data_IF_158042960974
#
_entry.id   IF_158042960974
#
_cell.length_a   1.000
_cell.length_b   1.000
_cell.length_c   1.000
_cell.angle_alpha   90.00
_cell.angle_beta   90.00
_cell.angle_gamma   90.00
#
_symmetry.space_group_name_H-M   'P 1'
#
loop_
_entity.id
_entity.type
_entity.pdbx_description
1 polymer ?
#
# COMPACT_ATOMS: atom_id res chain seq x y z
N UNK A 1 32.48 -0.33 27.84
CA UNK A 1 31.45 1.11 28.07
C UNK A 1 30.29 0.49 27.11
N UNK A 2 30.13 -0.50 27.93
CA UNK A 2 28.54 -1.06 27.20
C UNK A 2 27.28 0.32 27.05
N UNK A 3 27.17 0.69 25.98
CA UNK A 3 26.15 1.53 25.22
C UNK A 3 25.12 0.71 25.74
N UNK A 4 24.25 1.42 26.26
CA UNK A 4 23.10 0.70 26.52
C UNK A 4 22.14 1.57 25.71
N UNK A 5 22.17 0.99 24.07
CA UNK A 5 21.10 1.75 23.66
C UNK A 5 19.80 1.97 24.17
N UNK A 6 19.39 3.24 24.30
CA UNK A 6 18.39 3.43 24.97
C UNK A 6 16.82 3.27 23.92
N UNK A 7 16.48 2.24 23.83
CA UNK A 7 15.46 1.48 22.97
C UNK A 7 13.85 2.07 23.42
N UNK A 8 14.01 2.54 24.59
CA UNK A 8 12.98 3.44 25.14
C UNK A 8 12.68 4.59 23.93
N UNK A 9 13.73 5.53 23.58
CA UNK A 9 13.47 6.33 22.56
C UNK A 9 13.04 6.01 21.31
N UNK A 10 13.75 4.87 20.69
CA UNK A 10 13.26 4.73 19.05
C UNK A 10 11.71 3.98 19.93
N UNK A 11 11.40 3.13 20.25
CA UNK A 11 9.69 2.89 20.30
C UNK A 11 8.90 4.08 20.22
N UNK A 12 9.17 5.18 21.46
CA UNK A 12 8.71 6.37 21.65
C UNK A 12 8.17 6.94 20.17
N UNK A 13 9.66 6.85 19.19
CA UNK A 13 10.13 7.61 17.98
C UNK A 13 9.16 6.98 17.15
N UNK A 14 8.57 5.53 17.07
CA UNK A 14 8.01 5.09 16.04
C UNK A 14 6.34 5.40 16.63
N UNK A 15 6.32 5.19 17.80
CA UNK A 15 4.71 5.47 18.59
C UNK A 15 4.05 6.74 18.04
N UNK A 16 5.26 7.55 18.58
CA UNK A 16 4.89 9.09 17.87
C UNK A 16 4.45 9.26 16.28
N UNK A 17 4.67 8.38 15.21
CA UNK A 17 4.92 7.94 14.33
C UNK A 17 3.44 7.35 13.75
N UNK A 18 2.82 6.30 14.53
CA UNK A 18 1.61 5.77 14.15
C UNK A 18 0.11 6.84 13.75
N UNK A 19 -0.52 6.41 13.14
CA UNK A 19 -1.79 7.74 13.21
C UNK A 19 -2.85 6.21 12.98
N UNK A 20 -3.62 6.41 14.42
CA UNK A 20 -4.65 5.46 14.15
C UNK A 20 -5.63 5.19 13.29
N UNK A 21 -6.44 4.15 12.75
CA UNK A 21 -7.55 4.03 11.78
C UNK A 21 -8.59 4.27 12.51
N UNK A 22 -9.47 4.85 11.93
CA UNK A 22 -11.14 5.54 12.59
C UNK A 22 -11.91 4.19 12.37
N UNK A 23 -12.76 4.15 13.44
CA UNK A 23 -13.98 3.29 13.30
C UNK A 23 -14.41 3.50 11.57
N UNK A 24 -14.46 1.98 10.73
CA UNK A 24 -15.47 2.23 9.59
C UNK A 24 -16.85 1.17 9.74
N UNK A 25 -17.52 1.30 9.02
CA UNK A 25 -18.76 -0.09 9.01
C UNK A 25 -18.89 -0.08 7.40
N UNK A 26 -18.88 -1.18 7.36
CA UNK A 26 -18.89 -2.18 5.67
C UNK A 26 -20.54 -2.21 5.80
N UNK A 27 -20.84 -2.41 5.19
CA UNK A 27 -22.90 -3.33 4.73
C UNK A 27 -22.66 -4.62 4.26
N UNK A 28 -21.61 -5.07 3.59
CA UNK A 28 -21.68 -6.20 2.81
C UNK A 28 -19.73 -6.92 3.31
N UNK A 29 -19.83 -8.22 3.06
CA UNK A 29 -18.94 -8.72 2.93
C UNK A 29 -17.69 -8.12 1.92
N UNK A 30 -16.36 -7.90 1.97
CA UNK A 30 -15.10 -7.79 1.46
C UNK A 30 -15.20 -8.85 0.21
N UNK A 31 -15.00 -8.69 -0.97
CA UNK A 31 -15.31 -9.97 -1.82
C UNK A 31 -13.74 -10.12 -2.06
N UNK A 32 -12.65 -9.61 -2.34
CA UNK A 32 -11.60 -9.86 -2.20
C UNK A 32 -11.03 -10.23 -1.49
N UNK A 33 -11.08 -9.37 -0.81
CA UNK A 33 -10.27 -9.34 0.88
C UNK A 33 -11.13 -9.78 1.61
N UNK A 34 -11.61 -10.77 2.25
CA UNK A 34 -13.50 -11.10 2.88
C UNK A 34 -12.80 -10.85 4.58
N UNK A 35 -11.67 -11.53 5.04
CA UNK A 35 -11.11 -11.70 6.43
C UNK A 35 -10.09 -10.37 6.87
N UNK A 36 -9.54 -9.85 6.06
CA UNK A 36 -8.30 -9.32 5.82
C UNK A 36 -8.41 -7.96 7.07
N UNK A 37 -9.20 -7.21 6.53
CA UNK A 37 -9.81 -6.34 7.78
C UNK A 37 -10.08 -6.55 9.02
N UNK A 38 -10.83 -7.30 8.86
CA UNK A 38 -11.31 -8.00 10.33
C UNK A 38 -12.57 -7.43 10.91
N UNK A 39 -13.27 -6.64 9.51
CA UNK A 39 -14.60 -5.90 9.66
C UNK A 39 -15.77 -6.72 9.21
N UNK A 40 -16.55 -6.63 9.96
CA UNK A 40 -17.91 -7.32 9.72
C UNK A 40 -19.15 -6.63 9.13
N UNK A 41 -19.79 -7.34 8.84
CA UNK A 41 -21.24 -6.50 8.04
C UNK A 41 -22.05 -6.05 9.25
N UNK A 42 -22.55 -4.61 9.11
CA UNK A 42 -23.05 -3.88 10.57
C UNK A 42 -22.92 -3.13 11.21
N UNK A 43 -21.30 -3.74 11.78
CA UNK A 43 -20.70 -3.52 12.98
C UNK A 43 -20.06 -2.11 12.61
N UNK A 44 -19.90 -1.25 13.03
CA UNK A 44 -18.61 -0.62 12.88
C UNK A 44 -17.59 -1.21 14.02
N UNK A 45 -16.33 -0.79 13.59
CA UNK A 45 -15.11 -1.59 14.16
C UNK A 45 -13.94 -1.17 13.74
N UNK A 46 -12.99 -1.03 14.55
CA UNK A 46 -11.32 -0.24 13.54
C UNK A 46 -10.67 -1.42 12.88
N UNK A 47 -10.33 -1.53 11.79
CA UNK A 47 -9.62 -2.03 10.64
C UNK A 47 -8.65 -2.93 11.39
N UNK A 48 -8.66 -4.62 11.66
CA UNK A 48 -7.47 -4.95 12.33
C UNK A 48 -6.23 -4.56 11.19
N UNK A 49 -5.18 -3.93 11.93
CA UNK A 49 -3.68 -4.39 11.77
C UNK A 49 -2.96 -5.26 11.09
N UNK A 50 -3.46 -6.69 10.95
CA UNK A 50 -3.13 -7.67 9.85
C UNK A 50 -3.83 -7.39 8.47
N UNK A 51 -4.57 -6.54 8.43
CA UNK A 51 -4.84 -6.06 7.09
C UNK A 51 -3.77 -5.30 6.54
N UNK A 52 -2.48 -4.76 7.15
CA UNK A 52 -1.26 -3.97 6.88
C UNK A 52 -0.31 -5.06 6.16
N UNK A 53 -0.04 -6.27 7.05
CA UNK A 53 0.62 -7.49 6.61
C UNK A 53 -0.21 -7.78 5.19
N UNK A 54 -1.21 -8.09 4.83
CA UNK A 54 -1.92 -8.51 3.96
C UNK A 54 -1.75 -7.59 2.79
N UNK A 55 -1.70 -6.48 2.77
CA UNK A 55 -1.59 -5.50 1.88
C UNK A 55 -0.07 -5.26 1.60
N UNK A 56 1.05 -5.48 2.41
CA UNK A 56 2.21 -5.25 1.79
C UNK A 56 3.06 -6.26 1.84
N UNK A 57 2.45 -7.69 2.44
CA UNK A 57 3.17 -8.96 1.65
C UNK A 57 2.66 -9.81 1.24
N UNK A 58 1.03 -9.57 0.97
CA UNK A 58 0.13 -10.80 0.77
C UNK A 58 0.32 -12.21 1.77
N UNK A 59 0.17 -11.72 3.05
CA UNK A 59 0.31 -12.85 4.20
C UNK A 59 -0.82 -12.30 5.14
N UNK A 60 -1.52 -13.32 5.30
CA UNK A 60 -2.83 -12.87 6.56
C UNK A 60 -2.31 -12.57 7.48
N UNK A 61 -1.20 -12.90 8.01
CA UNK A 61 -0.95 -12.01 9.48
C UNK A 61 0.97 -11.53 9.57
N UNK A 62 1.54 -10.60 10.64
CA UNK A 62 2.71 -10.51 10.77
C UNK A 62 3.13 -11.73 10.71
N UNK A 63 2.71 -12.63 11.63
CA UNK A 63 3.71 -14.37 11.57
C UNK A 63 3.89 -15.20 11.10
N UNK A 64 2.69 -14.49 9.99
CA UNK A 64 3.12 -15.76 8.56
C UNK A 64 4.52 -15.02 7.83
N UNK A 65 4.02 -13.65 7.92
CA UNK A 65 5.48 -12.79 7.43
C UNK A 65 6.69 -13.53 8.01
N UNK A 66 7.03 -13.92 9.18
CA UNK A 66 7.96 -14.03 9.96
C UNK A 66 8.09 -15.87 9.43
N UNK A 67 7.06 -16.63 9.26
CA UNK A 67 7.36 -18.29 9.54
C UNK A 67 7.91 -18.03 7.66
N UNK A 68 7.22 -17.12 6.74
CA UNK A 68 7.93 -17.54 5.40
C UNK A 68 9.19 -16.84 5.05
N UNK A 69 9.65 -16.14 6.38
CA UNK A 69 11.18 -15.46 6.14
C UNK A 69 11.72 -16.64 6.52
N UNK A 70 11.83 -17.48 7.14
CA UNK A 70 12.60 -18.39 7.70
C UNK A 70 12.30 -19.95 7.18
N UNK A 71 10.76 -19.84 6.25
CA UNK A 71 10.73 -21.35 5.72
C UNK A 71 10.98 -22.44 6.24
N UNK A 72 11.60 -23.09 5.89
CA UNK A 72 12.45 -24.80 6.53
C UNK A 72 13.13 -24.64 7.64
N UNK A 73 13.61 -23.61 7.68
CA UNK A 73 14.63 -23.01 9.17
C UNK A 73 13.74 -22.31 10.33
N UNK A 74 12.24 -22.24 9.79
CA UNK A 74 10.72 -21.49 10.76
C UNK A 74 11.27 -22.60 11.94
N UNK A 75 11.61 -23.83 12.74
CA UNK A 75 11.44 -24.51 13.50
C UNK A 75 12.69 -24.05 14.24
N UNK A 76 13.34 -24.19 13.52
CA UNK A 76 15.13 -23.25 14.41
C UNK A 76 15.45 -22.34 14.33
N UNK A 77 14.20 -21.54 14.04
CA UNK A 77 14.33 -20.14 14.16
C UNK A 77 12.99 -19.98 16.00
N UNK A 78 12.50 -21.08 15.75
CA UNK A 78 11.78 -21.22 17.73
C UNK A 78 12.23 -21.62 18.21
N UNK A 79 13.60 -22.41 18.04
CA UNK A 79 14.45 -23.00 18.95
C UNK A 79 15.32 -22.04 19.48
N UNK A 80 15.64 -21.26 18.27
CA UNK A 80 16.52 -20.12 18.47
C UNK A 80 16.27 -19.01 19.59
N UNK A 81 14.93 -18.99 19.30
CA UNK A 81 13.98 -17.98 19.99
C UNK A 81 13.71 -18.32 21.63
N UNK A 82 13.79 -19.29 21.79
CA UNK A 82 13.62 -19.70 22.71
C UNK A 82 14.76 -20.49 23.70
N UNK A 83 15.66 -20.68 23.47
CA UNK A 83 17.13 -21.16 23.96
C UNK A 83 18.52 -20.15 23.55
N UNK A 84 18.35 -19.75 23.00
CA UNK A 84 19.11 -18.77 22.74
C UNK A 84 20.61 -19.24 21.61
N UNK A 85 21.56 -18.56 21.23
CA UNK A 85 22.58 -18.27 20.45
C UNK A 85 23.40 -19.60 20.50
N UNK A 86 23.61 -20.31 22.22
CA UNK A 86 24.42 -20.87 22.67
C UNK A 86 24.08 -22.42 22.21
N UNK A 87 22.65 -22.28 22.39
CA UNK A 87 22.31 -23.71 22.38
C UNK A 87 22.18 -24.12 20.69
N UNK A 88 22.50 -23.15 19.49
CA UNK A 88 22.10 -23.66 18.10
C UNK A 88 23.47 -23.70 17.70
N UNK A 89 23.48 -24.87 16.53
CA UNK A 89 24.97 -24.74 16.03
C UNK A 89 25.22 -23.82 15.24
N UNK A 90 26.59 -23.76 14.84
CA UNK A 90 27.11 -22.39 14.01
C UNK A 90 26.21 -22.42 12.60
N UNK A 91 26.13 -23.67 11.84
CA UNK A 91 25.71 -23.83 10.70
C UNK A 91 23.59 -23.38 10.54
N UNK A 92 23.14 -24.10 11.72
CA UNK A 92 22.12 -22.85 11.69
C UNK A 92 21.55 -21.87 12.06
N UNK A 93 22.70 -21.35 13.05
CA UNK A 93 23.21 -20.13 13.02
C UNK A 93 22.83 -18.98 12.04
N UNK A 94 23.96 -19.77 11.07
CA UNK A 94 24.55 -18.92 9.73
C UNK A 94 23.19 -19.20 8.49
N UNK A 95 22.51 -19.99 9.01
CA UNK A 95 21.20 -20.25 7.86
C UNK A 95 20.21 -19.20 8.29
N UNK A 96 19.89 -19.08 9.68
CA UNK A 96 19.03 -18.25 10.27
C UNK A 96 19.32 -16.40 9.97
N UNK A 97 20.76 -16.37 10.13
CA UNK A 97 21.16 -14.79 9.50
C UNK A 97 21.08 -14.48 8.31
N UNK A 98 21.81 -15.69 7.26
CA UNK A 98 21.00 -15.71 5.80
C UNK A 98 19.71 -15.28 6.02
N UNK A 99 18.48 -15.83 6.50
CA UNK A 99 17.08 -15.11 6.05
C UNK A 99 17.27 -13.78 6.66
N UNK A 100 17.37 -13.62 7.63
CA UNK A 100 17.13 -11.81 7.68
C UNK A 100 18.34 -10.85 7.34
N UNK A 101 19.02 -11.41 6.11
CA UNK A 101 20.21 -10.56 5.33
C UNK A 101 21.13 -10.16 6.06
N UNK A 102 21.54 -11.41 6.46
CA UNK A 102 23.59 -11.49 6.86
C UNK A 102 23.55 -10.97 8.16
N UNK A 103 22.52 -10.06 9.18
CA UNK A 103 22.65 -9.45 10.18
C UNK A 103 22.42 -10.08 11.42
N UNK A 104 22.95 -10.31 12.26
CA UNK A 104 22.93 -11.35 13.32
C UNK A 104 22.27 -10.27 14.56
N UNK A 105 22.22 -8.78 14.63
CA UNK A 105 21.74 -8.10 15.73
C UNK A 105 20.07 -8.24 15.40
N UNK A 106 19.77 -8.21 13.91
CA UNK A 106 18.21 -8.25 13.48
C UNK A 106 18.06 -9.46 13.93
N UNK A 107 18.34 -10.53 13.79
CA UNK A 107 17.87 -12.32 13.95
C UNK A 107 18.08 -12.12 15.71
N UNK A 108 18.72 -12.06 16.29
CA UNK A 108 18.50 -11.68 17.76
C UNK A 108 17.49 -11.07 17.85
N UNK A 109 17.20 -9.50 17.66
CA UNK A 109 16.02 -8.89 17.77
C UNK A 109 14.72 -9.09 18.00
N UNK A 110 14.47 -10.14 16.47
CA UNK A 110 13.44 -10.32 16.06
C UNK A 110 13.35 -11.82 17.06
N UNK A 111 14.37 -12.70 17.40
CA UNK A 111 14.12 -14.25 18.34
C UNK A 111 13.57 -13.43 19.36
N UNK A 112 14.63 -12.28 20.40
CA UNK A 112 14.07 -11.70 21.58
C UNK A 112 12.57 -11.80 21.16
N UNK A 113 11.91 -10.70 20.61
CA UNK A 113 10.42 -10.72 20.64
C UNK A 113 9.21 -11.43 20.30
N UNK A 114 10.42 -12.94 19.78
CA UNK A 114 8.97 -13.70 19.63
C UNK A 114 9.29 -14.60 20.89
N UNK A 115 10.29 -14.74 21.20
CA UNK A 115 11.08 -14.97 23.08
C UNK A 115 9.39 -15.06 23.87
N UNK A 116 9.32 -13.36 24.01
CA UNK A 116 8.53 -12.84 24.37
C UNK A 116 7.30 -12.37 24.12
N UNK A 117 7.04 -13.13 22.81
CA UNK A 117 5.44 -13.41 22.49
C UNK A 117 5.13 -11.55 21.60
N UNK A 118 5.70 -11.09 21.30
CA UNK A 118 5.15 -9.76 21.25
C UNK A 118 6.05 -9.22 19.70
N UNK A 119 6.26 -10.03 18.94
CA UNK A 119 7.34 -10.46 17.61
C UNK A 119 6.06 -9.82 16.94
N UNK A 120 4.48 -10.20 16.47
CA UNK A 120 3.82 -9.78 15.45
C UNK A 120 3.29 -8.67 16.11
N UNK A 121 2.90 -7.72 17.42
CA UNK A 121 2.84 -6.62 17.69
C UNK A 121 3.86 -5.71 17.43
N UNK A 122 5.32 -6.65 17.49
CA UNK A 122 6.39 -4.96 17.09
C UNK A 122 6.69 -4.99 15.95
N UNK A 123 6.13 -5.96 15.14
CA UNK A 123 6.59 -5.56 13.30
C UNK A 123 5.11 -5.06 12.90
N UNK A 124 3.51 -5.24 13.52
CA UNK A 124 2.71 -4.18 13.37
C UNK A 124 3.11 -2.84 13.71
N UNK A 125 3.50 -2.47 14.65
CA UNK A 125 4.51 -1.09 14.98
C UNK A 125 4.75 -0.49 14.19
N UNK A 126 6.19 -1.38 13.75
CA UNK A 126 6.60 -0.86 12.51
C UNK A 126 6.52 -0.52 11.19
N UNK A 127 5.36 -1.34 11.07
CA UNK A 127 4.31 -1.08 9.70
C UNK A 127 3.57 -0.15 9.80
N UNK A 128 2.90 0.14 10.70
CA UNK A 128 1.91 1.10 11.02
C UNK A 128 2.51 2.72 11.38
N UNK A 129 3.97 2.43 12.28
CA UNK A 129 4.74 3.27 11.87
C UNK A 129 5.10 3.91 10.80
N UNK A 130 5.84 3.43 9.37
CA UNK A 130 6.08 3.51 8.27
C UNK A 130 4.71 3.91 7.45
N UNK A 131 3.77 2.93 7.45
CA UNK A 131 2.69 3.79 6.73
C UNK A 131 2.21 5.08 7.73
N UNK A 132 2.02 5.29 8.64
CA UNK A 132 1.76 6.94 9.37
C UNK A 132 2.43 7.91 8.81
N UNK A 133 3.76 7.44 8.81
CA UNK A 133 4.61 8.63 7.39
C UNK A 133 4.18 8.74 6.61
N UNK A 134 3.99 7.69 5.81
CA UNK A 134 3.86 8.24 4.53
C UNK A 134 2.24 8.68 4.12
N UNK A 135 1.37 8.12 5.25
CA UNK A 135 0.29 9.18 5.34
C UNK A 135 0.12 10.42 5.33
N UNK A 136 0.66 10.75 6.59
CA UNK A 136 1.50 11.92 7.22
C UNK A 136 2.02 13.46 6.35
N UNK A 137 3.12 12.42 5.41
CA UNK A 137 3.06 13.17 4.13
C UNK A 137 2.39 13.88 3.22
N UNK A 138 1.61 13.05 2.84
CA UNK A 138 0.42 12.66 1.92
C UNK A 138 -0.61 13.65 1.68
N UNK A 139 -0.95 13.54 3.20
CA UNK A 139 -1.86 14.27 3.92
C UNK A 139 -1.80 16.14 3.95
N UNK A 140 -0.28 15.94 4.46
CA UNK A 140 0.30 17.50 4.81
C UNK A 140 0.41 17.97 3.40
N UNK A 141 0.65 17.28 1.72
CA UNK A 141 1.09 17.50 0.55
C UNK A 141 -0.82 18.17 0.05
N UNK A 142 -1.78 17.05 0.45
CA UNK A 142 -2.89 17.39 0.07
C UNK A 142 -4.27 18.17 0.82
N UNK A 143 -3.33 18.27 2.05
CA UNK A 143 -4.40 19.36 3.18
C UNK A 143 -4.35 21.15 3.06
N UNK A 144 -3.26 21.74 2.17
CA UNK A 144 -3.08 23.02 1.58
C UNK A 144 -4.16 23.93 1.25
N UNK A 145 -4.32 24.94 1.98
CA UNK A 145 -5.53 25.67 1.09
C UNK A 145 -4.73 26.54 0.00
N UNK A 146 -4.83 26.23 -1.38
CA UNK A 146 -4.62 27.54 -2.58
C UNK A 146 -5.75 28.06 -2.81
N UNK A 147 -5.57 28.86 -2.63
CA UNK A 147 -6.48 29.96 -3.65
C UNK A 147 -6.31 30.14 -4.79
N UNK A 148 -7.31 30.45 -6.27
CA UNK A 148 -7.05 30.54 -7.27
C UNK A 148 -6.91 32.12 -7.02
N UNK A 149 -5.95 32.53 -7.61
CA UNK A 149 -5.93 34.19 -7.83
C UNK A 149 -6.90 34.72 -8.36
N UNK A 150 -8.32 34.66 -9.25
CA UNK A 150 -8.94 35.32 -9.88
C UNK A 150 -9.75 35.41 -9.19
N UNK A 151 -10.30 33.71 -8.57
CA UNK A 151 -11.46 34.05 -7.61
C UNK A 151 -11.86 33.06 -6.04
N UNK A 152 -10.85 33.43 -5.93
CA UNK A 152 -10.16 33.19 -4.33
C UNK A 152 -10.99 31.24 -4.13
N UNK A 153 -11.27 30.89 -4.58
CA UNK A 153 -12.02 29.11 -4.55
C UNK A 153 -10.40 28.30 -4.55
N UNK A 154 -10.61 27.48 -3.75
CA UNK A 154 -9.23 26.49 -3.09
C UNK A 154 -9.00 25.69 -4.66
N UNK A 155 -8.08 25.71 -5.11
CA UNK A 155 -8.03 24.85 -6.03
C UNK A 155 -7.60 23.08 -5.49
N UNK A 156 -7.07 22.92 -4.64
CA UNK A 156 -6.55 21.83 -3.79
C UNK A 156 -8.30 21.08 -3.56
N UNK A 157 -8.75 20.25 -3.99
CA UNK A 157 -9.63 19.49 -3.78
C UNK A 157 -10.13 19.23 -2.12
N UNK A 158 -11.29 19.40 -1.97
CA UNK A 158 -12.22 19.20 -0.30
C UNK A 158 -12.28 17.68 -0.39
N UNK A 159 -11.56 16.34 -0.14
CA UNK A 159 -12.29 15.21 0.12
C UNK A 159 -13.43 15.15 -0.13
N UNK A 160 -14.26 15.55 1.25
CA UNK A 160 -15.68 15.40 1.60
C UNK A 160 -17.24 16.00 0.27
N UNK A 161 -16.52 16.89 -0.05
CA UNK A 161 -17.31 17.82 -1.36
C UNK A 161 -16.83 16.57 -2.40
N UNK A 162 -15.99 16.10 -2.54
CA UNK A 162 -15.57 15.23 -4.11
C UNK A 162 -16.41 13.93 -3.45
N UNK A 163 -16.54 13.48 -2.52
CA UNK A 163 -16.99 11.95 -2.24
C UNK A 163 -18.89 12.07 -2.56
N UNK A 164 -19.43 12.72 -1.80
CA UNK A 164 -20.68 13.60 -2.10
C UNK A 164 -21.00 13.95 -3.35
N UNK A 165 -20.34 13.96 -4.12
CA UNK A 165 -21.03 14.01 -5.68
C UNK A 165 -20.92 12.80 -6.32
N UNK A 166 -20.31 11.83 -6.19
CA UNK A 166 -20.14 10.66 -6.64
C UNK A 166 -21.16 9.60 -6.35
N UNK A 167 -21.48 8.58 -7.20
CA UNK A 167 -22.42 7.81 -7.39
C UNK A 167 -22.19 6.62 -5.97
N UNK A 168 -21.90 6.65 -4.75
CA UNK A 168 -21.72 6.05 -3.85
C UNK A 168 -22.13 6.91 -2.56
N UNK A 169 -22.82 6.57 -1.94
CA UNK A 169 -22.56 6.98 0.03
C UNK A 169 -22.28 6.36 0.46
N UNK A 170 -21.20 6.94 1.13
CA UNK A 170 -20.41 7.18 2.09
C UNK A 170 -20.43 7.64 2.78
N UNK A 171 -20.33 7.06 4.66
CA UNK A 171 -19.57 8.42 5.58
C UNK A 171 -18.09 8.75 5.18
N UNK A 172 -18.23 9.87 6.50
CA UNK A 172 -16.98 10.20 6.31
C UNK A 172 -15.77 9.17 6.89
N UNK A 173 -15.96 8.24 8.26
CA UNK A 173 -14.82 7.21 8.41
C UNK A 173 -14.73 6.53 7.32
N UNK A 174 -15.83 5.95 5.96
CA UNK A 174 -15.17 5.05 5.49
C UNK A 174 -14.56 5.90 3.96
N UNK A 175 -14.93 7.16 3.81
CA UNK A 175 -14.66 7.48 2.79
C UNK A 175 -12.99 8.10 2.57
N UNK A 176 -12.51 8.69 3.76
CA UNK A 176 -11.42 8.87 4.67
C UNK A 176 -10.52 7.54 4.74
N UNK A 177 -11.04 6.62 5.22
CA UNK A 177 -10.48 4.93 4.69
C UNK A 177 -9.67 4.98 3.44
N UNK A 178 -10.76 5.11 2.80
CA UNK A 178 -10.54 4.88 1.18
C UNK A 178 -9.58 5.52 0.76
N UNK A 179 -9.42 7.39 1.14
CA UNK A 179 -8.48 8.06 1.04
C UNK A 179 -6.97 7.90 1.34
N UNK A 180 -7.03 7.56 2.85
CA UNK A 180 -5.97 6.92 2.94
C UNK A 180 -4.95 5.73 2.42
N UNK A 181 -5.73 4.98 2.21
CA UNK A 181 -5.22 3.55 0.91
C UNK A 181 -4.77 4.44 -0.11
N UNK A 182 -5.28 5.32 -0.51
CA UNK A 182 -5.00 6.05 -2.09
C UNK A 182 -4.30 6.99 -2.05
N UNK A 183 -3.66 7.37 -0.22
CA UNK A 183 -2.70 8.23 -0.04
C UNK A 183 -1.35 7.14 -0.09
N UNK A 184 -1.40 5.70 0.44
CA UNK A 184 -0.47 4.77 0.73
C UNK A 184 -0.08 4.65 -0.87
N UNK A 185 -0.79 3.99 -1.44
CA UNK A 185 -0.55 3.43 -2.70
C UNK A 185 0.50 4.62 -3.84
N UNK A 186 -0.12 5.68 -3.34
CA UNK A 186 0.49 7.16 -4.32
C UNK A 186 1.83 7.47 -3.73
N UNK A 187 1.97 7.18 -2.50
CA UNK A 187 2.91 7.77 -1.46
C UNK A 187 4.52 6.07 -2.01
N UNK A 188 4.15 5.54 -1.85
CA UNK A 188 4.99 4.06 -2.02
C UNK A 188 5.33 4.25 -3.46
N UNK A 189 4.32 5.07 -4.51
CA UNK A 189 4.67 4.78 -5.98
C UNK A 189 5.79 6.04 -6.27
N UNK A 190 5.68 7.19 -5.82
CA UNK A 190 5.90 8.40 -6.12
C UNK A 190 6.94 8.96 -5.15
N UNK A 191 7.01 8.54 -4.07
CA UNK A 191 8.35 9.61 -2.94
C UNK A 191 9.08 8.66 -3.96
N UNK A 192 9.44 7.38 -3.82
CA UNK A 192 11.12 7.12 -4.16
C UNK A 192 11.21 7.53 -5.51
N UNK A 193 10.39 8.65 -6.50
CA UNK A 193 10.71 9.55 -7.37
C UNK A 193 10.57 10.73 -6.98
N UNK A 194 10.63 11.46 -6.26
CA UNK A 194 10.94 12.43 -5.31
C UNK A 194 11.82 13.67 -6.14
N UNK A 195 12.72 12.85 -6.88
CA UNK A 195 14.00 13.36 -7.39
C UNK A 195 14.26 13.23 -8.57
N UNK A 196 13.18 12.24 -9.66
CA UNK A 196 13.43 12.03 -10.59
C UNK A 196 12.23 13.24 -11.70
N UNK A 197 11.83 13.45 -12.69
CA UNK A 197 11.48 14.19 -13.23
C UNK A 197 10.23 14.52 -13.50
N UNK A 198 9.40 15.63 -13.41
CA UNK A 198 7.93 15.80 -13.53
C UNK A 198 7.01 15.21 -14.68
N UNK A 199 7.72 14.72 -15.60
CA UNK A 199 7.30 13.81 -16.56
C UNK A 199 7.12 12.33 -16.09
N UNK A 200 8.57 11.84 -15.68
CA UNK A 200 8.51 10.39 -14.68
C UNK A 200 7.36 10.25 -13.84
N UNK A 201 7.21 11.36 -12.80
CA UNK A 201 6.05 11.17 -12.22
C UNK A 201 4.48 11.35 -12.61
N UNK A 202 4.73 11.93 -13.49
CA UNK A 202 3.43 12.18 -13.92
C UNK A 202 2.90 10.74 -14.66
N UNK A 203 4.35 10.03 -15.61
CA UNK A 203 3.77 9.15 -16.27
C UNK A 203 3.16 7.61 -15.14
N UNK A 204 4.10 7.57 -14.14
CA UNK A 204 3.68 7.13 -13.19
C UNK A 204 2.48 6.77 -12.15
N UNK A 205 2.12 8.33 -12.25
CA UNK A 205 0.83 8.24 -11.27
C UNK A 205 -0.32 7.99 -12.64
N UNK A 206 -0.42 8.50 -13.59
CA UNK A 206 -1.00 8.18 -14.82
C UNK A 206 -1.25 6.67 -15.04
N UNK A 207 -0.16 5.69 -15.13
CA UNK A 207 -0.25 4.24 -14.92
C UNK A 207 -0.81 3.60 -13.28
N UNK A 208 -1.18 4.13 -12.34
CA UNK A 208 -1.58 3.99 -11.44
C UNK A 208 -2.93 4.07 -11.89
N UNK A 209 -3.55 5.20 -12.21
CA UNK A 209 -4.87 5.60 -12.46
C UNK A 209 -5.14 4.58 -13.70
N UNK A 210 -4.44 4.34 -14.60
CA UNK A 210 -5.02 3.37 -15.83
C UNK A 210 -5.37 1.83 -15.28
N UNK A 211 -4.44 1.71 -14.10
CA UNK A 211 -4.92 0.15 -13.21
C UNK A 211 -6.78 -0.31 -12.88
N UNK A 212 -7.25 1.53 -12.77
CA UNK A 212 -8.81 1.42 -12.93
C UNK A 212 -9.61 1.93 -13.51
N UNK A 213 -9.11 1.10 -15.14
CA UNK A 213 -9.48 1.46 -16.17
C UNK A 213 -10.94 0.82 -16.20
N UNK A 214 -11.92 1.16 -16.56
CA UNK A 214 -13.26 -0.09 -16.95
C UNK A 214 -12.72 -1.25 -17.94
N UNK A 215 -13.67 -2.18 -17.69
CA UNK A 215 -13.60 -3.31 -18.63
C UNK A 215 -12.46 -4.09 -18.20
N UNK A 216 -11.87 -4.23 -16.69
CA UNK A 216 -11.03 -5.35 -16.49
C UNK A 216 -10.96 -5.36 -15.07
N UNK A 217 -10.40 -6.07 -14.16
CA UNK A 217 -10.13 -6.01 -12.92
C UNK A 217 -8.59 -5.45 -13.08
N UNK A 218 -8.18 -4.54 -11.61
CA UNK A 218 -6.51 -4.34 -11.86
C UNK A 218 -5.77 -4.78 -11.79
N UNK A 219 -5.99 -6.24 -11.46
CA UNK A 219 -4.98 -7.23 -11.78
C UNK A 219 -5.16 -7.81 -12.80
N UNK A 220 -6.32 -7.73 -13.81
CA UNK A 220 -5.94 -8.06 -15.50
C UNK A 220 -5.47 -7.28 -16.35
N UNK A 221 -5.76 -5.81 -16.05
CA UNK A 221 -5.12 -4.69 -16.17
C UNK A 221 -3.78 -4.75 -15.93
N UNK A 222 -2.99 -4.72 -14.83
CA UNK A 222 -1.69 -4.79 -14.39
C UNK A 222 -0.90 -6.70 -15.63
N UNK A 223 -1.68 -7.62 -15.32
CA UNK A 223 -1.64 -8.23 -16.10
C UNK A 223 -1.14 -8.43 -17.68
N UNK A 224 -2.04 -7.42 -18.15
CA UNK A 224 -1.94 -6.95 -19.59
C UNK A 224 -0.50 -6.44 -19.51
N UNK A 225 -0.55 -5.05 -18.98
CA UNK A 225 1.02 -4.53 -18.78
C UNK A 225 2.25 -5.59 -18.56
N UNK A 226 2.04 -6.97 -17.68
CA UNK A 226 3.32 -7.72 -18.00
C UNK A 226 3.25 -8.71 -19.49
N UNK A 227 2.27 -8.79 -19.55
CA UNK A 227 2.10 -9.48 -21.08
C UNK A 227 2.78 -8.71 -22.11
N UNK A 228 2.70 -7.35 -22.09
CA UNK A 228 3.50 -6.55 -23.19
C UNK A 228 4.68 -6.74 -23.12
N UNK A 229 4.92 -6.54 -21.81
CA UNK A 229 6.79 -6.27 -21.00
C UNK A 229 7.30 -7.53 -21.56
N UNK A 230 6.46 -9.01 -21.26
CA UNK A 230 7.12 -10.02 -22.14
C UNK A 230 7.43 -10.20 -23.76
N UNK A 231 6.26 -9.28 -24.21
CA UNK A 231 6.05 -9.74 -25.70
C UNK A 231 5.02 -10.80 -25.60
N UNK A 232 4.24 -11.16 -24.48
CA UNK A 232 3.51 -12.12 -24.49
C UNK A 232 1.93 -12.23 -25.35
N UNK A 233 1.50 -12.37 -26.06
CA UNK A 233 0.45 -11.97 -26.82
C UNK A 233 -0.98 -12.69 -26.05
N UNK A 234 -0.55 -13.59 -24.82
CA UNK A 234 -1.94 -14.36 -23.98
C UNK A 234 -1.14 -14.76 -22.64
N UNK A 235 -2.35 -14.89 -21.86
CA UNK A 235 -1.48 -15.11 -20.42
C UNK A 235 -0.41 -16.90 -20.55
N UNK A 236 -1.34 -17.58 -21.33
CA UNK A 236 -1.04 -19.12 -21.61
C UNK A 236 0.75 -18.83 -22.16
N UNK A 237 1.11 -18.12 -23.20
CA UNK A 237 2.87 -17.32 -23.68
C UNK A 237 3.34 -16.68 -22.72
N UNK A 238 2.91 -15.76 -21.74
CA UNK A 238 3.16 -15.08 -20.57
C UNK A 238 3.83 -16.44 -19.69
N UNK A 239 3.12 -17.35 -19.17
CA UNK A 239 3.90 -18.44 -18.36
C UNK A 239 5.02 -19.36 -18.87
N UNK A 240 4.71 -19.46 -20.24
CA UNK A 240 6.39 -19.77 -20.77
C UNK A 240 7.25 -18.88 -20.93
N UNK A 241 6.80 -17.30 -21.28
CA UNK A 241 7.86 -16.54 -21.46
C UNK A 241 8.89 -16.38 -20.32
N UNK A 242 8.06 -15.83 -19.33
CA UNK A 242 8.60 -15.62 -17.90
C UNK A 242 9.10 -16.59 -17.18
N UNK A 243 8.62 -18.41 -17.79
CA UNK A 243 9.33 -19.14 -17.19
C UNK A 243 8.76 -19.67 -15.66
N UNK A 244 7.49 -18.97 -15.51
CA UNK A 244 6.30 -19.35 -14.16
C UNK A 244 6.58 -21.27 -14.10
N UNK A 245 6.80 -21.27 -12.50
CA UNK A 245 7.02 -22.91 -12.25
C UNK A 245 5.58 -22.89 -11.42
N UNK A 246 5.30 -22.12 -10.66
CA UNK A 246 4.09 -21.78 -9.77
C UNK A 246 2.94 -21.64 -9.92
N UNK A 247 2.83 -20.75 -10.99
CA UNK A 247 1.98 -19.86 -10.99
C UNK A 247 1.45 -20.56 -12.57
N UNK A 248 0.33 -21.19 -12.76
CA UNK A 248 -0.31 -21.67 -14.22
C UNK A 248 -0.82 -20.69 -14.79
N UNK A 249 -1.56 -21.01 -15.77
CA UNK A 249 -2.01 -19.71 -16.97
C UNK A 249 -3.84 -19.49 -16.25
N UNK A 250 -4.27 -21.11 -15.72
CA UNK A 250 -5.41 -20.37 -14.63
C UNK A 250 -5.27 -19.83 -13.51
N UNK A 251 -3.83 -19.76 -13.42
CA UNK A 251 -3.84 -18.85 -12.36
C UNK A 251 -3.90 -17.69 -12.07
N UNK A 252 -3.44 -17.04 -13.51
CA UNK A 252 -2.99 -15.70 -14.30
C UNK A 252 -4.31 -15.46 -15.05
N UNK A 253 -5.51 -16.37 -15.54
CA UNK A 253 -6.46 -16.31 -15.49
C UNK A 253 -7.35 -15.78 -14.57
N UNK A 254 -7.44 -16.51 -13.32
CA UNK A 254 -7.98 -16.15 -11.83
C UNK A 254 -7.81 -15.13 -11.24
N UNK A 255 -6.33 -14.46 -11.35
CA UNK A 255 -5.83 -13.48 -10.66
C UNK A 255 -6.61 -12.04 -11.64
N UNK A 256 -6.63 -11.92 -12.82
CA UNK A 256 -6.92 -11.27 -14.02
C UNK A 256 -8.65 -11.15 -13.83
N UNK A 257 -9.45 -11.94 -13.09
CA UNK A 257 -10.61 -12.28 -12.55
C UNK A 257 -10.86 -11.17 -11.13
N UNK A 258 -9.99 -11.07 -10.80
CA UNK A 258 -9.96 -10.77 -9.60
C UNK A 258 -9.45 -11.41 -7.80
N UNK A 259 -9.63 -12.85 -8.81
CA UNK A 259 -8.91 -13.95 -7.27
C UNK A 259 -7.60 -12.83 -6.42
N UNK A 260 -7.06 -13.62 -5.19
CA UNK A 260 -6.50 -12.65 -4.70
C UNK A 260 -4.43 -12.74 -5.61
N UNK A 261 -4.13 -11.97 -5.69
CA UNK A 261 -3.16 -11.92 -6.42
C UNK A 261 -2.05 -11.85 -5.42
N UNK A 262 -1.25 -12.87 -4.94
CA UNK A 262 -0.43 -12.81 -3.88
C UNK A 262 0.99 -12.06 -4.22
N UNK A 263 1.79 -11.47 -3.03
CA UNK A 263 3.03 -10.99 -3.74
C UNK A 263 4.18 -11.87 -4.10
N UNK A 264 4.07 -13.29 -3.88
CA UNK A 264 5.17 -14.14 -4.08
C UNK A 264 4.59 -14.31 -5.96
N UNK A 265 3.46 -14.50 -6.06
CA UNK A 265 3.44 -14.41 -7.65
C UNK A 265 3.66 -13.40 -8.51
N UNK A 266 3.55 -11.86 -7.86
CA UNK A 266 4.04 -10.78 -8.42
C UNK A 266 5.42 -10.70 -8.49
N UNK A 267 6.20 -11.31 -7.38
CA UNK A 267 7.04 -11.60 -7.66
C UNK A 267 8.13 -12.61 -8.40
N UNK A 268 7.29 -13.85 -8.54
CA UNK A 268 7.71 -14.81 -9.33
C UNK A 268 7.07 -14.40 -11.06
N UNK A 269 5.98 -13.38 -10.93
CA UNK A 269 5.76 -13.12 -12.66
C UNK A 269 6.69 -12.04 -13.07
N UNK A 270 7.45 -11.65 -12.44
CA UNK A 270 8.09 -10.00 -12.77
C UNK A 270 9.46 -10.96 -12.77
N UNK A 271 10.07 -11.46 -12.37
CA UNK A 271 11.56 -12.16 -11.74
C UNK A 271 12.46 -11.51 -13.02
N UNK A 272 11.94 -12.01 -14.00
CA UNK A 272 13.12 -12.10 -15.38
C UNK A 272 12.77 -10.47 -15.94
N UNK A 273 12.38 -10.03 -15.64
CA UNK A 273 12.18 -8.11 -16.07
C UNK A 273 13.48 -7.29 -15.35
N UNK A 274 14.46 -7.39 -15.40
CA UNK A 274 15.34 -6.77 -14.06
C UNK A 274 15.63 -5.44 -14.25
N UNK A 275 14.60 -4.56 -15.70
CA UNK A 275 14.73 -3.21 -15.72
C UNK A 275 13.31 -2.85 -15.13
N UNK A 276 12.34 -3.95 -14.38
CA UNK A 276 11.24 -3.16 -14.32
C UNK A 276 10.39 -3.63 -13.22
N UNK A 277 10.99 -2.62 -12.35
CA UNK A 277 10.68 -2.75 -10.67
C UNK A 277 9.70 -2.08 -10.72
N UNK A 278 9.43 -1.52 -11.43
CA UNK A 278 8.11 -0.64 -11.82
C UNK A 278 6.90 -1.98 -12.12
N UNK A 279 6.92 -2.78 -12.49
CA UNK A 279 5.58 -3.42 -13.49
C UNK A 279 5.24 -4.42 -11.84
N UNK A 280 6.68 -4.68 -10.95
CA UNK A 280 6.44 -5.02 -9.63
C UNK A 280 5.84 -4.31 -8.44
N UNK A 281 6.06 -2.99 -8.43
CA UNK A 281 5.61 -1.89 -7.95
C UNK A 281 4.09 -2.41 -8.02
N UNK A 282 3.68 -1.91 -9.45
CA UNK A 282 2.43 -1.98 -10.02
C UNK A 282 1.39 -3.12 -9.66
N UNK A 283 1.81 -4.01 -9.50
CA UNK A 283 1.37 -4.92 -9.00
C UNK A 283 0.45 -5.15 -7.46
N UNK A 284 1.65 -4.53 -6.54
CA UNK A 284 1.69 -4.27 -5.31
C UNK A 284 0.40 -3.06 -5.48
N UNK A 285 0.52 -2.21 -6.10
CA UNK A 285 -0.40 -1.06 -5.96
C UNK A 285 -2.08 -1.28 -6.44
N UNK A 286 -1.77 -2.07 -7.69
CA UNK A 286 -3.04 -2.54 -7.67
C UNK A 286 -4.31 -3.64 -7.23
N UNK A 287 -2.93 -4.32 -5.69
CA UNK A 287 -3.54 -4.35 -4.50
C UNK A 287 -4.35 -3.63 -3.62
N UNK A 288 -3.56 -2.77 -3.63
CA UNK A 288 -4.30 -1.60 -2.63
C UNK A 288 -5.49 -0.98 -3.19
N UNK A 289 -4.96 -0.82 -4.40
CA UNK A 289 -6.49 -0.06 -5.06
C UNK A 289 -7.80 -1.35 -5.24
N UNK A 290 -7.70 -2.59 -4.95
CA UNK A 290 -8.60 -3.22 -5.63
C UNK A 290 -9.30 -3.48 -3.88
N UNK A 291 -8.21 -3.30 -2.54
CA UNK A 291 -8.97 -3.19 -1.84
C UNK A 291 -9.60 -2.01 -1.49
N UNK A 292 -9.02 -1.10 -2.28
CA UNK A 292 -9.90 0.15 -1.84
C UNK A 292 -11.07 -0.25 -2.61
N UNK A 293 -11.32 -0.52 -4.05
CA UNK A 293 -12.83 -0.78 -4.58
C UNK A 293 -13.70 -1.88 -3.63
N UNK A 294 -12.96 -2.64 -2.87
CA UNK A 294 -14.26 -3.83 -2.26
C UNK A 294 -14.55 -3.01 -0.93
N UNK A 295 -13.80 -2.03 -0.39
CA UNK A 295 -14.53 -1.64 0.45
C UNK A 295 -15.46 -0.06 0.17
N UNK A 296 -15.04 0.58 -1.00
CA UNK A 296 -16.46 1.57 -1.38
C UNK A 296 -17.46 0.45 -1.45
N UNK A 297 -17.10 -0.49 -2.63
CA UNK A 297 -18.57 -1.56 -2.44
C UNK A 297 -19.40 -1.70 -1.36
N UNK A 298 -18.22 -2.26 -0.46
CA UNK A 298 -18.61 -3.07 0.84
C UNK A 298 -19.63 -1.77 1.80
N UNK A 299 -19.04 -0.83 1.98
CA UNK A 299 -19.55 0.16 2.73
C UNK A 299 -20.38 1.33 1.62
N UNK A 300 -20.73 1.27 0.69
CA UNK A 300 -21.90 1.68 0.29
C UNK A 300 -23.45 0.84 0.32
N UNK A 301 -24.08 2.37 1.29
CA UNK A 301 -25.11 2.64 2.00
C UNK A 301 -26.41 2.71 0.88
N UNK A 302 -26.35 2.88 -0.15
CA UNK A 302 -27.33 2.67 -0.76
C UNK A 302 -28.10 1.09 -1.22
N UNK A 303 -29.09 1.17 -1.54
CA UNK A 303 -30.59 0.06 -1.63
C UNK A 303 -29.85 -0.79 -2.28
N UNK A 304 -29.19 -0.76 -3.86
CA UNK A 304 -28.69 -1.56 -4.88
C UNK A 304 -27.00 -1.48 -4.51
N UNK A 305 -26.69 -2.58 -4.88
CA UNK A 305 -25.30 -2.73 -5.07
C UNK A 305 -24.46 -1.71 -5.88
N UNK A 306 -23.44 -0.78 -5.88
CA UNK A 306 -22.54 -0.29 -6.46
C UNK A 306 -21.66 -1.55 -6.90
N UNK A 307 -21.98 -1.17 -8.31
CA UNK A 307 -20.94 -2.40 -9.37
C UNK A 307 -19.47 -2.14 -9.22
N UNK A 308 -18.83 -2.94 -9.91
CA UNK A 308 -17.41 -3.16 -9.53
C UNK A 308 -16.73 -1.94 -10.20
N UNK A 309 -17.44 -1.81 -11.91
CA UNK A 309 -16.59 -0.93 -12.92
C UNK A 309 -17.12 0.42 -12.31
N UNK A 310 -18.15 0.40 -11.65
CA UNK A 310 -18.47 2.23 -11.12
C UNK A 310 -17.33 2.77 -9.72
N UNK A 311 -16.86 1.51 -9.28
CA UNK A 311 -16.19 1.84 -7.93
C UNK A 311 -14.70 1.96 -8.45
N UNK A 312 -14.37 1.42 -9.66
CA UNK A 312 -13.17 1.42 -10.44
C UNK A 312 -12.76 2.95 -10.73
N UNK A 313 -13.79 2.96 -11.96
CA UNK A 313 -14.20 4.39 -12.35
C UNK A 313 -14.35 6.00 -11.12
N UNK A 314 -14.41 5.24 -10.13
CA UNK A 314 -14.22 6.49 -8.98
C UNK A 314 -13.05 6.32 -8.43
N UNK A 315 -12.36 5.14 -8.46
CA UNK A 315 -10.99 5.35 -7.68
C UNK A 315 -9.67 5.90 -8.80
N UNK A 316 -9.78 6.23 -10.21
CA UNK A 316 -9.65 6.33 -11.04
C UNK A 316 -9.78 7.68 -11.45
N UNK A 317 -11.05 8.35 -11.05
CA UNK A 317 -11.13 10.02 -10.92
C UNK A 317 -10.69 10.51 -9.71
N UNK A 318 -10.67 9.40 -8.99
CA UNK A 318 -10.07 10.25 -7.46
C UNK A 318 -8.18 10.36 -7.11
N UNK A 319 -8.06 9.11 -7.84
CA UNK A 319 -6.33 9.20 -8.45
C UNK A 319 -5.63 10.49 -8.47
N UNK A 320 -6.55 10.49 -10.32
CA UNK A 320 -6.28 11.97 -11.64
C UNK A 320 -6.29 12.95 -10.21
N UNK A 321 -7.29 12.93 -9.49
CA UNK A 321 -7.56 14.19 -8.71
C UNK A 321 -6.22 14.88 -8.03
N UNK A 322 -6.38 13.32 -6.99
CA UNK A 322 -5.17 13.57 -6.48
C UNK A 322 -3.62 13.73 -6.74
N UNK A 323 -3.53 13.11 -7.65
CA UNK A 323 -2.25 13.69 -8.58
C UNK A 323 -2.30 14.87 -9.03
N UNK A 324 -3.55 15.39 -9.94
CA UNK A 324 -3.73 16.79 -9.52
C UNK A 324 -3.21 18.15 -8.35
N UNK A 325 -3.69 17.47 -7.48
CA UNK A 325 -3.63 18.17 -6.44
C UNK A 325 -2.33 17.99 -6.05
N UNK A 326 -1.75 17.38 -5.82
CA UNK A 326 0.24 16.93 -5.49
C UNK A 326 0.92 17.65 -6.33
N UNK A 327 0.75 18.04 -7.77
CA UNK A 327 1.15 18.89 -8.69
C UNK A 327 0.89 19.98 -7.99
N UNK A 328 -0.39 20.60 -8.02
CA UNK A 328 -0.16 22.41 -7.14
C UNK A 328 0.14 22.32 -6.25
N UNK A 329 0.33 21.47 -5.03
CA UNK A 329 1.39 21.60 -4.00
C UNK A 329 2.61 21.81 -4.27
N UNK A 330 3.33 21.00 -5.29
CA UNK A 330 5.02 21.30 -5.21
C UNK A 330 4.91 22.54 -6.47
N UNK A 331 4.47 22.78 -7.30
CA UNK A 331 4.80 23.97 -8.07
C UNK A 331 4.11 25.24 -7.14
N UNK A 332 3.98 25.46 -6.28
CA UNK A 332 3.57 26.24 -5.30
C UNK A 332 4.18 26.83 -4.05
N UNK A 333 5.59 25.83 -4.11
CA UNK A 333 6.85 25.75 -3.07
C UNK A 333 8.04 26.19 -3.90
N UNK A 334 7.71 26.20 -5.15
CA UNK A 334 8.72 27.03 -6.34
C UNK A 334 8.63 28.20 -6.95
N UNK A 335 7.31 28.73 -6.93
CA UNK A 335 7.32 30.30 -7.14
C UNK A 335 7.58 31.46 -5.96
N UNK A 336 8.38 32.21 -5.62
CA UNK A 336 8.87 32.81 -5.12
C UNK A 336 7.38 33.61 -4.75
N UNK A 337 6.77 33.77 -3.45
CA UNK A 337 5.55 34.85 -3.23
C UNK A 337 5.98 36.25 -3.74
N UNK A 338 5.22 36.23 -5.28
CA UNK A 338 5.32 37.72 -5.61
C UNK A 338 4.80 38.65 -5.21
N UNK A 339 5.23 39.77 -5.61
CA UNK A 339 5.04 40.67 -4.38
C UNK A 339 3.66 41.00 -4.49
N UNK A 340 3.60 41.07 -2.93
CA UNK A 340 1.41 41.42 -2.83
C UNK A 340 1.21 42.39 -3.53
N UNK A 341 0.51 42.75 -4.49
CA UNK A 341 -0.32 44.00 -5.05
C UNK A 341 -0.76 45.05 -4.26
N UNK A 342 -0.23 44.80 -2.95
CA UNK A 342 -0.39 46.16 -1.76
C UNK A 342 0.98 46.94 -2.36
N UNK A 343 1.93 46.87 -3.00
CA UNK A 343 2.90 47.69 -3.48
C UNK A 343 3.20 48.26 -4.86
N UNK A 344 1.95 47.97 -5.62
CA UNK A 344 1.64 49.42 -6.57
C UNK A 344 1.62 50.89 -6.18
N UNK A 345 2.37 51.59 -6.13
CA UNK A 345 2.28 53.17 -6.15
C UNK A 345 1.33 53.61 -7.24
N UNK A 346 0.05 54.18 -6.55
CA UNK A 346 -1.02 54.68 -7.24
C UNK A 346 -0.52 55.89 -8.50
N UNK A 347 -0.85 54.95 -9.74
CA UNK A 347 0.21 55.90 -11.09
C UNK A 347 -1.45 56.37 -11.71
#
# INVERSE_FOLDING_TARGET
METTHDFSTEERAIESLIVPFEPVTIRRHLKVFASSAGLTPGVTSIPNDDFLANLVSGKRSFLAIVRRTFGTDFRNFLNYSARGAERTTPEVRARLIACVGGKEEILAEIAMAAREGMLAAKLGKLVKGGEGVLFRFMRAAMSKKLPCPHCQKNMITVPAEWWARQQCDLAEPEYRFVDRILYDVLAATLLPLILATPQEREERAVGLANLCSPGAHMFGHWLTMVCEAYRAPNLAALQARARLKSVTPDSLYRFGRGEMLTFDAIAEITKELPRDRWLAQLGIAARGLAFAADVIQAAHRGADELDHETAQQMLRARLMQMKNDLRLSFVTKLLPAGPTRAELPAG
#
